data_IF_946609057501
#
_entry.id   IF_946609057501
#
_cell.length_a   1.000
_cell.length_b   1.000
_cell.length_c   1.000
_cell.angle_alpha   90.00
_cell.angle_beta   90.00
_cell.angle_gamma   90.00
#
_symmetry.space_group_name_H-M   'P 1'
#
loop_
_entity.id
_entity.type
_entity.pdbx_description
1 polymer ?
#
# COMPACT_ATOMS: atom_id res chain seq x y z
N UNK A 1 -86.54 -16.81 -30.45
CA UNK A 1 -84.94 -16.55 -31.05
C UNK A 1 -83.98 -15.88 -29.85
N UNK A 2 -83.85 -16.86 -29.26
CA UNK A 2 -82.48 -16.44 -28.47
C UNK A 2 -82.24 -16.23 -27.09
N UNK A 3 -82.28 -16.18 -25.87
CA UNK A 3 -81.98 -15.91 -24.56
C UNK A 3 -80.66 -16.21 -24.33
N UNK A 4 -80.48 -15.00 -23.67
CA UNK A 4 -78.95 -15.07 -22.58
C UNK A 4 -78.65 -15.97 -21.53
N UNK A 5 -77.17 -15.71 -21.15
CA UNK A 5 -76.86 -16.83 -20.21
C UNK A 5 -76.27 -18.39 -20.19
N UNK A 6 -75.46 -18.60 -20.63
CA UNK A 6 -74.38 -19.89 -19.22
C UNK A 6 -72.93 -18.91 -19.68
N UNK A 7 -71.93 -18.98 -18.26
CA UNK A 7 -72.20 -19.41 -17.56
C UNK A 7 -70.92 -20.18 -17.20
N UNK A 8 -69.84 -19.79 -17.01
CA UNK A 8 -68.56 -20.88 -16.99
C UNK A 8 -67.69 -19.89 -15.73
N UNK A 9 -68.03 -20.23 -14.74
CA UNK A 9 -67.20 -20.97 -13.52
C UNK A 9 -65.69 -21.64 -13.79
N UNK A 10 -64.91 -21.10 -13.15
CA UNK A 10 -63.78 -22.07 -13.07
C UNK A 10 -62.92 -21.53 -11.77
N UNK A 11 -62.81 -21.63 -10.46
CA UNK A 11 -62.05 -21.66 -9.55
C UNK A 11 -60.96 -22.65 -9.46
N UNK A 12 -59.73 -22.05 -8.16
CA UNK A 12 -58.98 -22.26 -7.84
C UNK A 12 -57.39 -23.23 -8.54
N UNK A 13 -56.71 -22.09 -8.03
CA UNK A 13 -55.40 -23.45 -7.46
C UNK A 13 -54.76 -22.17 -6.68
N UNK A 14 -54.37 -22.59 -5.70
CA UNK A 14 -53.49 -21.58 -3.99
C UNK A 14 -52.30 -21.35 -4.76
N UNK A 15 -51.69 -20.29 -4.66
CA UNK A 15 -50.16 -20.26 -4.41
C UNK A 15 -49.73 -19.44 -3.45
N UNK A 16 -49.77 -19.73 -2.31
CA UNK A 16 -48.98 -18.62 -1.30
C UNK A 16 -47.51 -17.87 -1.96
N UNK A 17 -47.69 -16.75 -2.23
CA UNK A 17 -46.70 -15.90 -2.43
C UNK A 17 -46.19 -15.17 -1.55
N UNK A 18 -45.39 -15.83 -0.33
CA UNK A 18 -44.86 -14.61 1.23
C UNK A 18 -44.08 -13.75 -0.01
N UNK A 19 -44.26 -12.84 -0.21
CA UNK A 19 -43.98 -11.04 -0.48
C UNK A 19 -43.37 -10.67 0.83
N UNK A 20 -41.95 -11.85 0.84
CA UNK A 20 -41.08 -11.27 2.20
C UNK A 20 -40.86 -9.65 2.29
N UNK A 21 -41.58 -8.72 2.80
CA UNK A 21 -41.43 -7.20 3.98
C UNK A 21 -40.14 -7.16 3.28
N UNK A 22 -39.36 -6.77 2.94
CA UNK A 22 -38.03 -6.01 3.56
C UNK A 22 -38.09 -5.23 4.60
N UNK A 23 -37.84 -5.40 5.77
CA UNK A 23 -38.01 -4.30 7.23
C UNK A 23 -37.20 -3.58 6.33
N UNK A 24 -37.51 -2.46 7.16
CA UNK A 24 -37.54 -1.07 7.19
C UNK A 24 -35.62 -0.61 6.81
N UNK A 25 -35.21 0.34 6.33
CA UNK A 25 -34.42 1.55 6.62
C UNK A 25 -34.29 1.47 8.21
N UNK A 26 -32.44 1.38 8.70
CA UNK A 26 -32.01 2.04 9.67
C UNK A 26 -31.15 1.12 10.45
N UNK A 27 -30.12 1.08 9.37
CA UNK A 27 -28.35 1.67 10.07
C UNK A 27 -27.44 1.65 8.94
N UNK A 28 -27.64 2.67 7.85
CA UNK A 28 -26.64 3.62 7.44
C UNK A 28 -25.28 3.12 8.24
N UNK A 29 -24.53 2.25 7.17
CA UNK A 29 -23.15 1.96 8.08
C UNK A 29 -22.44 3.17 7.59
N UNK A 30 -22.76 4.71 7.65
CA UNK A 30 -21.67 5.77 7.82
C UNK A 30 -20.47 6.15 9.24
N UNK A 31 -20.30 4.89 9.57
CA UNK A 31 -19.16 4.49 9.66
C UNK A 31 -17.90 4.70 9.14
N UNK A 32 -17.01 5.96 8.55
CA UNK A 32 -16.26 6.06 8.36
C UNK A 32 -15.29 6.22 6.92
N UNK A 33 -16.30 6.49 5.93
CA UNK A 33 -15.60 7.70 4.85
C UNK A 33 -15.39 8.85 5.16
N UNK A 34 -13.78 9.30 5.68
CA UNK A 34 -12.95 10.19 5.70
C UNK A 34 -13.29 11.26 4.51
N UNK A 35 -13.71 12.13 5.00
CA UNK A 35 -14.10 13.17 3.61
C UNK A 35 -12.65 13.41 2.52
N UNK A 36 -11.45 13.44 3.44
CA UNK A 36 -10.68 13.24 2.22
C UNK A 36 -10.31 11.93 2.43
N UNK A 37 -9.94 10.91 1.44
CA UNK A 37 -8.96 10.16 1.05
C UNK A 37 -8.33 10.48 0.85
N UNK A 38 -7.02 10.32 1.25
CA UNK A 38 -5.41 10.67 0.92
C UNK A 38 -4.96 9.79 -0.60
N UNK A 39 -5.46 8.69 -0.61
CA UNK A 39 -5.06 7.76 -1.54
C UNK A 39 -5.76 7.74 -2.88
N UNK A 40 -7.15 8.10 -2.66
CA UNK A 40 -7.84 8.84 -3.84
C UNK A 40 -7.18 10.32 -4.23
N UNK A 41 -6.73 10.72 -3.70
CA UNK A 41 -6.21 12.44 -3.73
C UNK A 41 -5.07 12.36 -4.56
N UNK A 42 -4.19 11.28 -4.52
CA UNK A 42 -3.36 11.26 -4.65
C UNK A 42 -3.27 10.46 -6.16
N UNK A 43 -4.24 9.54 -6.46
CA UNK A 43 -4.52 8.50 -7.86
C UNK A 43 -4.81 9.74 -8.59
N UNK A 44 -5.75 10.68 -7.95
CA UNK A 44 -6.64 11.58 -9.04
C UNK A 44 -5.39 12.73 -10.00
N UNK A 45 -4.49 12.43 -8.67
CA UNK A 45 -3.13 13.79 -9.30
C UNK A 45 -2.32 12.79 -9.83
N UNK A 46 -1.94 11.67 -9.82
CA UNK A 46 -1.37 10.49 -10.82
C UNK A 46 -2.21 10.93 -11.90
N UNK A 47 -3.20 10.64 -12.34
CA UNK A 47 -4.32 10.45 -13.72
C UNK A 47 -4.09 11.49 -14.40
N UNK A 48 -3.69 12.49 -13.77
CA UNK A 48 -3.56 13.92 -14.40
C UNK A 48 -3.01 14.56 -15.11
N UNK A 49 -2.02 13.56 -14.04
CA UNK A 49 -0.05 13.80 -14.92
C UNK A 49 0.27 12.84 -15.89
N UNK A 50 -0.79 11.85 -16.22
CA UNK A 50 -0.24 10.42 -16.80
C UNK A 50 0.21 10.66 -18.18
N UNK A 51 -0.15 11.71 -19.12
CA UNK A 51 0.50 12.09 -20.47
C UNK A 51 0.97 12.92 -20.28
N UNK A 52 1.91 13.52 -19.17
CA UNK A 52 2.79 14.67 -19.62
C UNK A 52 4.12 13.92 -19.52
N UNK A 53 4.95 15.03 -20.16
CA UNK A 53 6.15 14.16 -20.56
C UNK A 53 7.45 14.43 -19.53
N UNK A 54 8.23 13.11 -19.33
CA UNK A 54 9.76 12.93 -18.38
C UNK A 54 9.94 14.10 -17.90
N UNK A 55 10.12 15.10 -18.78
CA UNK A 55 11.03 16.34 -18.33
C UNK A 55 9.73 17.17 -17.87
N UNK A 56 8.52 17.30 -18.14
CA UNK A 56 7.62 18.14 -17.60
C UNK A 56 7.28 17.38 -15.90
N UNK A 57 7.58 16.42 -15.58
CA UNK A 57 7.40 14.90 -14.73
C UNK A 57 8.36 15.49 -13.68
N UNK A 58 9.90 15.62 -14.42
CA UNK A 58 11.16 16.03 -13.68
C UNK A 58 11.29 17.55 -13.22
N UNK A 59 10.68 18.41 -14.01
CA UNK A 59 10.69 20.18 -13.28
C UNK A 59 9.38 19.71 -12.07
N UNK A 60 8.34 19.27 -12.67
CA UNK A 60 7.24 19.11 -11.28
C UNK A 60 8.02 18.54 -10.02
N UNK A 61 8.46 17.59 -9.48
CA UNK A 61 9.30 16.70 -8.76
C UNK A 61 9.84 17.83 -7.99
N UNK A 62 10.81 18.83 -8.57
CA UNK A 62 11.74 20.10 -8.52
C UNK A 62 10.78 21.11 -8.14
N UNK A 63 9.66 21.43 -8.18
CA UNK A 63 9.07 23.09 -8.08
C UNK A 63 8.27 22.21 -6.66
N UNK A 64 8.79 23.85 -6.10
CA UNK A 64 8.58 24.11 -4.32
C UNK A 64 7.39 24.80 -4.25
N UNK A 65 6.70 25.42 -5.21
CA UNK A 65 5.62 25.45 -5.17
C UNK A 65 4.28 24.30 -5.07
N UNK A 66 4.76 23.65 -5.49
CA UNK A 66 3.86 22.59 -5.80
C UNK A 66 3.45 21.97 -4.14
N UNK A 67 2.27 21.27 -4.11
CA UNK A 67 2.19 20.93 -2.85
C UNK A 67 2.42 19.28 -2.67
N UNK A 68 2.68 18.72 -1.32
CA UNK A 68 3.16 17.39 -1.22
C UNK A 68 2.62 16.29 -2.15
N UNK A 69 0.73 16.53 -2.45
CA UNK A 69 0.29 15.09 -3.16
C UNK A 69 0.67 15.29 -4.09
N UNK A 70 0.97 16.48 -5.06
CA UNK A 70 1.11 16.68 -6.58
C UNK A 70 2.55 16.20 -6.87
N UNK A 71 3.69 16.76 -5.53
CA UNK A 71 5.18 16.19 -6.20
C UNK A 71 5.19 14.29 -6.08
N UNK A 72 4.47 14.25 -5.12
CA UNK A 72 4.20 12.53 -4.60
C UNK A 72 3.31 12.07 -5.92
N UNK A 73 2.66 12.46 -6.63
CA UNK A 73 2.13 12.14 -7.91
C UNK A 73 2.58 12.24 -8.69
N UNK A 74 3.50 12.99 -9.25
CA UNK A 74 4.66 13.84 -10.38
C UNK A 74 6.00 12.54 -9.61
N UNK A 75 6.08 11.55 -8.62
CA UNK A 75 7.29 10.96 -8.32
C UNK A 75 6.86 9.42 -8.68
N UNK A 76 5.23 9.48 -8.57
CA UNK A 76 4.44 8.30 -8.53
C UNK A 76 4.45 8.16 -10.73
N UNK A 77 3.99 8.73 -11.30
CA UNK A 77 4.31 8.80 -12.68
C UNK A 77 5.26 8.69 -13.14
N UNK A 78 6.50 9.24 -12.84
CA UNK A 78 7.48 9.29 -13.06
C UNK A 78 8.33 7.43 -12.93
N UNK A 79 8.06 6.82 -11.67
CA UNK A 79 7.85 5.65 -11.20
C UNK A 79 8.21 4.36 -12.16
N UNK A 80 6.32 4.89 -12.28
CA UNK A 80 5.26 4.15 -13.24
C UNK A 80 6.15 3.43 -14.74
N UNK A 81 6.04 4.94 -15.50
CA UNK A 81 6.79 5.25 -16.76
C UNK A 81 8.05 5.09 -17.34
N UNK A 82 8.82 5.68 -16.49
CA UNK A 82 10.11 6.43 -16.54
C UNK A 82 11.53 5.17 -15.80
N UNK A 83 10.77 4.53 -14.71
CA UNK A 83 12.14 4.34 -14.28
C UNK A 83 12.82 3.11 -14.51
N UNK A 84 11.99 2.31 -15.58
CA UNK A 84 12.60 0.53 -15.87
C UNK A 84 13.14 1.45 -17.64
N UNK A 85 13.16 2.28 -17.94
CA UNK A 85 13.20 2.94 -19.26
C UNK A 85 14.92 3.54 -19.25
N UNK A 86 15.75 4.12 -18.28
CA UNK A 86 16.18 4.96 -18.41
C UNK A 86 17.76 4.61 -18.30
N UNK A 87 17.87 5.05 -20.05
CA UNK A 87 18.93 5.04 -20.22
C UNK A 87 20.29 5.66 -19.09
N UNK A 88 21.59 4.77 -19.16
CA UNK A 88 22.77 5.54 -17.76
C UNK A 88 22.80 7.10 -17.80
N UNK A 89 22.98 7.48 -18.46
CA UNK A 89 22.99 9.21 -18.59
C UNK A 89 21.31 9.63 -18.20
N UNK A 90 20.52 9.53 -18.63
CA UNK A 90 19.41 10.02 -17.99
C UNK A 90 19.03 9.57 -16.62
N UNK A 91 19.62 8.53 -16.65
CA UNK A 91 19.21 7.80 -15.17
C UNK A 91 20.07 8.31 -14.22
N UNK A 92 21.01 8.81 -14.14
CA UNK A 92 21.75 10.17 -13.34
C UNK A 92 20.81 11.58 -13.14
N UNK A 93 20.44 12.21 -13.73
CA UNK A 93 19.69 13.22 -14.39
C UNK A 93 18.46 12.57 -13.03
N UNK A 94 17.44 11.49 -13.23
CA UNK A 94 16.56 11.34 -12.02
C UNK A 94 16.83 11.21 -10.97
N UNK A 95 17.98 10.55 -10.86
CA UNK A 95 18.28 10.04 -9.55
C UNK A 95 18.73 10.81 -8.75
N UNK A 96 19.85 12.08 -9.71
CA UNK A 96 20.09 13.70 -8.63
C UNK A 96 18.30 14.53 -8.41
N UNK A 97 17.53 14.54 -9.00
CA UNK A 97 16.73 14.96 -8.85
C UNK A 97 15.74 14.41 -7.95
N UNK A 98 15.63 12.87 -7.77
CA UNK A 98 14.60 12.48 -6.65
C UNK A 98 15.54 12.52 -5.58
N UNK A 99 17.29 12.38 -5.25
CA UNK A 99 17.63 12.53 -3.69
C UNK A 99 18.07 13.63 -3.53
N UNK A 100 17.81 14.80 -4.56
CA UNK A 100 17.73 15.93 -3.66
C UNK A 100 16.21 16.39 -3.31
N UNK A 101 15.21 16.22 -3.84
CA UNK A 101 14.42 16.42 -3.48
C UNK A 101 13.66 15.76 -2.00
N UNK A 102 14.04 14.51 -2.06
CA UNK A 102 14.31 13.81 -0.67
C UNK A 102 14.84 14.50 0.35
N UNK A 103 16.15 15.05 0.01
CA UNK A 103 16.54 15.80 1.16
C UNK A 103 15.93 17.26 1.38
N UNK A 104 14.77 17.73 1.14
CA UNK A 104 13.95 18.64 0.49
C UNK A 104 12.89 18.72 1.46
N UNK A 105 12.02 17.83 0.86
CA UNK A 105 10.58 17.22 1.73
C UNK A 105 11.11 16.78 2.95
N UNK A 106 9.46 17.36 3.77
CA UNK A 106 9.28 16.78 5.31
C UNK A 106 7.95 15.97 4.78
N UNK A 107 7.75 15.70 3.58
CA UNK A 107 5.99 15.21 3.27
C UNK A 107 6.16 13.41 3.39
N UNK A 108 5.72 12.62 4.41
CA UNK A 108 6.10 11.22 4.61
C UNK A 108 5.44 10.66 2.78
N UNK A 109 4.24 10.82 1.93
CA UNK A 109 3.98 10.46 0.44
C UNK A 109 5.12 10.46 -0.04
N UNK A 110 6.05 12.21 -0.16
CA UNK A 110 6.66 12.26 -1.43
C UNK A 110 7.99 11.33 -1.27
N UNK A 111 8.24 11.30 0.25
CA UNK A 111 9.20 10.32 1.04
C UNK A 111 9.06 8.87 0.40
N UNK A 112 7.69 8.41 0.72
CA UNK A 112 7.67 7.16 0.25
C UNK A 112 7.76 6.88 -1.24
N UNK A 113 7.56 7.90 -1.84
CA UNK A 113 7.55 7.84 -3.51
C UNK A 113 8.98 7.80 -3.85
N UNK A 114 9.48 8.53 -3.85
CA UNK A 114 10.78 8.66 -3.70
C UNK A 114 12.02 7.48 -3.59
N UNK A 115 11.52 6.96 -2.35
CA UNK A 115 12.61 6.01 -1.28
C UNK A 115 12.48 4.44 -2.76
N UNK A 116 11.14 4.29 -2.76
CA UNK A 116 10.81 3.46 -4.02
C UNK A 116 11.21 3.45 -5.59
N UNK A 117 10.87 4.55 -5.86
CA UNK A 117 11.40 5.02 -6.81
C UNK A 117 12.65 4.64 -6.90
N UNK A 118 13.32 4.99 -6.22
CA UNK A 118 14.92 4.97 -6.05
C UNK A 118 15.42 3.27 -5.91
N UNK A 119 14.81 2.27 -5.60
CA UNK A 119 14.69 1.03 -5.04
C UNK A 119 14.41 0.38 -6.52
N UNK A 120 13.72 1.25 -7.08
CA UNK A 120 13.09 0.14 -8.86
C UNK A 120 14.52 0.99 -9.85
N UNK A 121 14.90 1.91 -9.68
CA UNK A 121 15.83 2.33 -10.72
C UNK A 121 17.53 1.63 -10.59
N UNK A 122 17.64 1.89 -9.20
CA UNK A 122 18.95 1.07 -8.62
C UNK A 122 18.84 0.06 -7.55
N UNK A 123 18.50 -0.62 -7.51
CA UNK A 123 18.36 -1.93 -6.49
C UNK A 123 19.37 -2.36 -5.84
N UNK A 124 20.41 -1.76 -6.31
CA UNK A 124 21.81 -2.55 -5.97
C UNK A 124 22.34 -1.22 -4.99
N UNK A 125 21.92 -0.01 -5.06
CA UNK A 125 22.33 1.52 -4.77
C UNK A 125 21.61 1.59 -3.57
N UNK A 126 20.44 1.36 -4.00
CA UNK A 126 19.50 2.06 -2.83
C UNK A 126 18.79 1.32 -1.95
N UNK A 127 19.07 -0.10 -2.18
CA UNK A 127 18.60 -1.10 -1.30
C UNK A 127 18.57 -1.23 0.24
N UNK A 128 19.94 -1.21 0.62
CA UNK A 128 20.27 -1.01 2.06
C UNK A 128 20.24 0.55 2.35
N UNK A 129 19.62 1.68 2.20
CA UNK A 129 19.66 2.80 2.63
C UNK A 129 18.33 3.00 2.63
N UNK A 130 17.08 2.58 1.63
CA UNK A 130 16.34 3.08 1.68
C UNK A 130 14.92 2.36 2.19
N UNK A 131 15.14 0.83 1.94
CA UNK A 131 14.38 -0.29 2.54
C UNK A 131 14.02 0.16 4.06
N UNK A 132 15.31 0.39 5.12
CA UNK A 132 15.11 0.05 6.42
C UNK A 132 13.95 1.55 6.85
N UNK A 133 14.39 2.93 5.89
CA UNK A 133 13.57 3.71 5.95
C UNK A 133 11.74 3.80 5.57
N UNK A 134 11.80 2.92 4.54
CA UNK A 134 10.22 2.45 3.81
C UNK A 134 9.75 1.57 5.18
N UNK A 135 10.72 0.86 5.91
CA UNK A 135 9.70 -0.15 6.89
C UNK A 135 9.59 0.63 8.30
N UNK A 136 10.20 1.25 8.28
CA UNK A 136 10.04 2.67 9.98
C UNK A 136 8.86 3.44 9.36
N UNK A 137 8.41 3.75 7.99
CA UNK A 137 6.93 4.18 7.87
C UNK A 137 5.47 3.46 7.92
N UNK A 138 5.90 1.98 8.19
CA UNK A 138 4.79 1.17 9.07
C UNK A 138 4.48 1.27 10.21
N UNK A 139 5.31 1.98 10.66
CA UNK A 139 4.79 2.93 11.85
C UNK A 139 3.81 3.77 12.21
N UNK A 140 3.68 4.96 10.55
CA UNK A 140 3.34 5.97 10.35
C UNK A 140 1.57 6.25 11.01
N UNK A 141 1.35 7.31 11.82
CA UNK A 141 -0.13 7.28 12.05
C UNK A 141 -0.89 6.90 10.73
N UNK A 142 -0.93 7.65 9.86
CA UNK A 142 -1.41 8.24 8.27
C UNK A 142 -1.32 6.62 7.72
N UNK A 143 -2.71 5.82 7.81
CA UNK A 143 -3.13 4.61 7.19
C UNK A 143 -2.59 4.75 5.92
N UNK A 144 -2.98 5.38 4.77
CA UNK A 144 -2.37 5.48 3.67
C UNK A 144 -0.93 5.52 3.35
N UNK A 145 -0.38 6.37 4.23
CA UNK A 145 1.35 6.32 4.07
C UNK A 145 2.24 4.67 4.28
N UNK A 146 1.46 4.44 5.48
CA UNK A 146 1.53 2.86 6.32
C UNK A 146 1.32 2.00 5.02
N UNK A 147 0.28 1.97 4.01
CA UNK A 147 -0.52 1.14 2.67
C UNK A 147 0.09 1.38 1.70
N UNK A 148 0.71 2.50 1.52
CA UNK A 148 1.89 3.35 0.20
C UNK A 148 3.29 2.48 0.45
N UNK A 149 3.99 2.76 1.63
CA UNK A 149 4.97 1.89 2.09
C UNK A 149 4.99 0.29 2.31
N UNK A 150 3.75 0.19 2.62
CA UNK A 150 4.00 -1.35 2.82
C UNK A 150 3.75 -2.32 1.36
N UNK A 151 2.78 -1.16 0.21
CA UNK A 151 2.60 -1.91 -0.78
C UNK A 151 3.90 -1.85 -1.97
N UNK A 152 4.83 -0.44 -1.51
CA UNK A 152 6.42 -0.40 -1.87
C UNK A 152 7.26 -0.96 -1.47
N UNK A 153 7.09 -1.64 -0.49
CA UNK A 153 8.25 -2.83 0.22
C UNK A 153 7.91 -3.97 -0.85
N UNK A 154 6.46 -4.39 -0.86
CA UNK A 154 6.11 -5.56 -1.49
C UNK A 154 6.26 -6.25 -3.00
N UNK A 155 6.29 -5.09 -3.68
CA UNK A 155 6.98 -4.51 -4.67
C UNK A 155 8.47 -5.29 -4.82
N UNK A 156 9.19 -4.28 -4.15
CA UNK A 156 10.86 -4.26 -3.76
C UNK A 156 10.52 -5.56 -3.27
N UNK A 157 10.50 -6.21 -2.85
CA UNK A 157 10.66 -7.67 -2.54
C UNK A 157 10.15 -8.83 -3.12
N UNK A 158 8.99 -8.73 -4.22
CA UNK A 158 8.85 -9.88 -4.69
C UNK A 158 9.51 -9.41 -6.18
N UNK A 159 10.20 -8.44 -6.54
CA UNK A 159 11.00 -8.32 -7.75
C UNK A 159 12.25 -9.15 -7.45
N UNK A 160 12.61 -10.25 -7.35
CA UNK A 160 13.61 -11.15 -7.39
C UNK A 160 13.34 -12.32 -6.30
N UNK A 161 14.13 -14.07 -7.16
CA UNK A 161 14.13 -14.60 -5.91
C UNK A 161 15.57 -15.08 -5.14
N UNK A 162 15.88 -15.89 -4.28
CA UNK A 162 16.31 -15.94 -3.41
C UNK A 162 17.70 -14.87 -3.15
N UNK A 163 17.75 -13.54 -2.43
CA UNK A 163 17.64 -12.43 -2.58
C UNK A 163 18.17 -12.50 -0.36
N UNK A 164 19.32 -13.18 0.19
CA UNK A 164 19.70 -13.83 1.31
C UNK A 164 20.13 -12.21 1.73
N UNK A 165 20.81 -11.96 1.35
CA UNK A 165 21.33 -10.30 1.66
C UNK A 165 20.39 -9.36 1.63
N UNK A 166 19.66 -9.24 1.20
CA UNK A 166 17.99 -8.29 1.06
C UNK A 166 17.34 -8.93 2.66
N UNK A 167 17.00 -10.14 2.23
CA UNK A 167 16.29 -10.77 3.35
C UNK A 167 17.11 -10.62 4.96
N UNK A 168 17.97 -10.39 4.87
CA UNK A 168 18.78 -9.72 6.27
C UNK A 168 18.32 -8.56 6.65
N UNK A 169 18.76 -7.66 5.75
CA UNK A 169 18.27 -6.34 5.86
C UNK A 169 17.21 -5.90 6.43
N UNK A 170 15.84 -6.59 5.46
CA UNK A 170 14.48 -6.68 6.10
C UNK A 170 14.64 -7.47 7.52
N UNK A 171 14.85 -8.52 7.90
CA UNK A 171 15.06 -9.12 8.85
C UNK A 171 15.70 -8.38 10.31
N UNK A 172 16.37 -8.06 10.04
CA UNK A 172 17.10 -7.45 11.09
C UNK A 172 17.09 -5.57 11.58
N UNK A 173 16.06 -5.10 10.43
CA UNK A 173 15.51 -4.12 10.71
C UNK A 173 14.08 -4.54 11.42
N UNK A 174 13.31 -5.12 10.85
CA UNK A 174 12.26 -5.49 11.92
C UNK A 174 12.40 -6.41 13.00
N UNK A 175 13.09 -6.96 13.26
CA UNK A 175 13.25 -8.10 14.67
C UNK A 175 13.92 -6.54 15.51
N UNK A 176 14.68 -5.70 15.06
CA UNK A 176 15.26 -4.17 16.01
C UNK A 176 14.04 -3.62 16.45
N UNK A 177 13.04 -3.18 15.37
CA UNK A 177 12.05 -2.42 15.75
C UNK A 177 11.01 -3.59 16.72
N UNK A 178 10.44 -4.69 16.81
CA UNK A 178 10.00 -5.52 16.99
C UNK A 178 10.14 -5.84 18.88
N UNK A 179 11.58 -6.43 18.72
CA UNK A 179 12.28 -6.46 19.81
C UNK A 179 12.29 -4.93 20.75
N UNK A 180 12.38 -3.60 20.59
CA UNK A 180 12.03 -2.31 21.31
C UNK A 180 10.69 -2.59 21.59
N UNK A 181 9.18 -2.80 20.77
CA UNK A 181 8.15 -3.10 21.19
C UNK A 181 7.56 -4.38 22.24
N UNK A 182 8.38 -5.39 22.78
CA UNK A 182 8.48 -6.64 22.80
C UNK A 182 7.51 -6.38 24.21
N UNK A 183 7.48 -5.48 24.93
CA UNK A 183 6.79 -5.44 26.55
C UNK A 183 5.00 -5.35 25.59
N UNK A 184 4.75 -4.37 24.67
CA UNK A 184 3.39 -4.14 24.39
C UNK A 184 3.04 -5.61 23.79
N UNK A 185 3.77 -6.20 22.95
CA UNK A 185 3.57 -7.62 22.00
C UNK A 185 3.16 -8.77 23.00
N UNK A 186 3.42 -8.60 24.34
CA UNK A 186 2.95 -10.06 25.53
C UNK A 186 1.48 -10.54 25.44
N UNK A 187 0.76 -9.07 25.70
CA UNK A 187 -0.46 -9.35 25.71
C UNK A 187 -1.38 -9.54 24.14
N UNK A 188 -0.49 -9.13 23.00
CA UNK A 188 -1.36 -9.49 21.49
C UNK A 188 -2.18 -10.52 20.87
N UNK A 189 -2.76 -10.94 21.26
CA UNK A 189 -3.53 -12.01 20.14
C UNK A 189 -3.61 -11.95 19.05
N UNK A 190 -4.16 -11.13 18.66
CA UNK A 190 -4.49 -10.69 17.44
C UNK A 190 -3.86 -9.25 17.05
N UNK A 191 -2.78 -9.55 15.62
CA UNK A 191 -2.13 -8.39 15.41
C UNK A 191 -3.02 -7.09 14.76
N UNK A 192 -2.51 -6.34 15.32
CA UNK A 192 -3.58 -4.90 14.44
C UNK A 192 -2.49 -4.80 13.03
N UNK A 193 -3.13 -4.23 12.07
CA UNK A 193 -3.19 -3.58 10.78
C UNK A 193 -1.13 -3.37 10.39
N UNK A 194 -0.77 -2.83 11.47
CA UNK A 194 0.50 -2.01 11.20
C UNK A 194 1.64 -3.28 11.68
N UNK A 195 1.18 -4.03 12.57
CA UNK A 195 1.49 -5.48 13.04
C UNK A 195 1.76 -6.48 12.04
N UNK A 196 0.79 -6.51 11.79
CA UNK A 196 0.56 -7.85 10.59
C UNK A 196 1.17 -7.51 9.72
N UNK A 197 1.43 -6.23 8.79
CA UNK A 197 2.61 -6.01 7.97
C UNK A 197 3.81 -6.12 7.93
N UNK A 198 4.41 -5.69 9.15
CA UNK A 198 5.68 -5.96 9.52
C UNK A 198 5.96 -7.30 10.08
N UNK A 199 4.60 -8.23 10.32
CA UNK A 199 4.73 -10.27 10.12
C UNK A 199 4.87 -10.64 8.93
N UNK A 200 4.50 -9.90 7.73
CA UNK A 200 4.11 -10.60 6.46
C UNK A 200 6.02 -9.77 5.99
N UNK A 201 6.48 -9.12 6.11
CA UNK A 201 7.52 -8.83 5.75
C UNK A 201 8.66 -10.03 6.63
N UNK A 202 8.41 -10.14 8.05
CA UNK A 202 9.09 -10.61 8.72
C UNK A 202 9.41 -12.50 8.31
N UNK A 203 8.18 -12.77 7.86
CA UNK A 203 7.56 -14.22 7.38
C UNK A 203 8.42 -14.21 5.58
N UNK A 204 8.48 -13.30 4.85
CA UNK A 204 8.89 -13.69 4.02
C UNK A 204 10.31 -13.78 3.93
N UNK A 205 10.87 -13.06 5.11
CA UNK A 205 12.66 -12.68 5.41
C UNK A 205 13.31 -14.29 5.87
N UNK A 206 12.58 -14.49 6.75
CA UNK A 206 12.32 -16.13 7.51
C UNK A 206 12.31 -17.32 6.32
N UNK A 207 11.45 -16.65 5.69
CA UNK A 207 11.63 -18.11 4.66
C UNK A 207 12.79 -18.01 3.47
N UNK A 208 13.52 -16.72 3.37
CA UNK A 208 14.47 -16.92 2.44
C UNK A 208 15.44 -17.01 3.23
N UNK A 209 15.65 -16.59 4.46
CA UNK A 209 17.41 -16.95 5.42
C UNK A 209 17.26 -18.65 6.04
N UNK A 210 15.81 -19.24 5.91
CA UNK A 210 15.61 -20.16 6.99
C UNK A 210 15.02 -20.45 8.38
N UNK A 211 14.46 -21.01 8.88
CA UNK A 211 13.92 -21.08 10.26
C UNK A 211 14.97 -21.31 11.33
N UNK A 212 16.01 -21.20 10.83
CA UNK A 212 17.18 -20.73 12.07
C UNK A 212 16.88 -19.52 12.31
N UNK A 213 16.26 -18.32 11.60
CA UNK A 213 16.44 -17.43 12.22
C UNK A 213 15.53 -16.99 13.74
N UNK A 214 14.33 -17.76 13.38
CA UNK A 214 13.40 -17.82 14.75
C UNK A 214 13.78 -17.72 15.68
N UNK A 215 15.01 -18.28 16.23
CA UNK A 215 15.81 -18.47 17.41
C UNK A 215 16.60 -16.79 17.67
N UNK A 216 16.31 -16.02 17.02
CA UNK A 216 16.93 -15.00 17.16
C UNK A 216 15.58 -13.72 17.44
N UNK A 217 14.67 -14.04 17.68
CA UNK A 217 13.56 -13.30 17.80
C UNK A 217 12.97 -13.56 19.41
N UNK A 218 12.51 -12.53 19.68
CA UNK A 218 11.52 -12.40 21.05
C UNK A 218 10.51 -13.22 21.07
N UNK A 219 10.32 -14.31 22.20
CA UNK A 219 9.01 -15.37 22.34
C UNK A 219 7.77 -14.70 21.99
N UNK A 220 7.41 -13.47 22.12
CA UNK A 220 6.03 -12.79 21.89
C UNK A 220 5.69 -12.99 20.47
N UNK A 221 6.89 -12.72 19.58
CA UNK A 221 6.63 -12.56 18.40
C UNK A 221 6.74 -13.71 17.56
N UNK A 222 7.31 -14.89 17.96
CA UNK A 222 7.44 -15.95 17.44
C UNK A 222 5.94 -16.52 18.05
N UNK A 223 4.99 -16.10 19.09
CA UNK A 223 3.75 -16.68 19.33
C UNK A 223 2.76 -16.06 17.78
N UNK A 224 3.24 -14.98 17.40
CA UNK A 224 2.27 -14.14 16.59
C UNK A 224 2.91 -14.54 15.06
N UNK A 225 3.70 -14.93 14.88
CA UNK A 225 3.64 -15.72 13.26
C UNK A 225 3.28 -16.85 12.75
#
# INVERSE_FOLDING_TARGET
MERTQAGILVMFVLSAVCLSVPRAHGQDDLSEQSIFDDQQLLDGYAQKYADLSKDVILEMIMDDTLNPYQIAAAVRVFKERYSGEVVSREKSRGERILVRRLKLTDSPFVEVEIMHTLCRMDRYRYFQPMVPALIQKLNHYNAAVNEIAFNSLNDIIGAGNKRAREARVVFTTIRKMLFLSRNRLVNVTDPDEKLARKLKLLRWSIKVLGRQELNRLPPEVINLL
#
